data_IF_338736760985
#
_entry.id   IF_338736760985
#
_cell.length_a   1.000
_cell.length_b   1.000
_cell.length_c   1.000
_cell.angle_alpha   90.00
_cell.angle_beta   90.00
_cell.angle_gamma   90.00
#
_symmetry.space_group_name_H-M   'P 1'
#
loop_
_entity.id
_entity.type
_entity.pdbx_description
1 polymer ?
#
# COMPACT_ATOMS: atom_id res chain seq x y z
N UNK A 1 14.84 57.70 17.48
CA UNK A 1 13.39 57.15 17.67
C UNK A 1 14.00 55.68 18.46
N UNK A 2 13.39 55.87 20.22
CA UNK A 2 13.82 54.61 20.74
C UNK A 2 12.88 53.86 20.70
N UNK A 3 13.22 52.87 20.48
CA UNK A 3 11.93 51.66 20.38
C UNK A 3 11.87 51.21 21.77
N UNK A 4 11.20 51.25 22.75
CA UNK A 4 10.80 50.49 24.02
C UNK A 4 10.90 49.09 23.57
N UNK A 5 11.94 48.14 24.40
CA UNK A 5 11.54 46.84 24.29
C UNK A 5 10.56 46.13 25.12
N UNK A 6 9.32 46.22 24.68
CA UNK A 6 8.08 45.48 25.28
C UNK A 6 8.55 43.69 25.35
N UNK A 7 8.98 43.66 26.49
CA UNK A 7 9.30 42.18 27.04
C UNK A 7 7.76 42.11 27.29
N UNK A 8 7.14 40.45 26.35
CA UNK A 8 5.85 40.29 26.50
C UNK A 8 6.02 38.71 27.30
N UNK A 9 5.92 38.92 28.63
CA UNK A 9 6.00 37.89 29.68
C UNK A 9 4.51 36.86 29.86
N UNK A 10 4.65 36.32 29.24
CA UNK A 10 3.68 35.05 29.57
C UNK A 10 3.80 34.42 30.65
N UNK A 11 2.41 33.91 31.30
CA UNK A 11 2.56 33.13 33.09
C UNK A 11 2.59 31.63 32.56
N UNK A 12 3.74 30.87 33.15
CA UNK A 12 3.86 30.03 32.78
C UNK A 12 2.21 28.94 32.48
N UNK A 13 1.30 29.51 33.44
CA UNK A 13 -0.22 28.74 33.31
C UNK A 13 -0.60 28.95 32.25
N UNK A 14 -0.49 29.85 31.38
CA UNK A 14 -1.02 30.19 29.51
C UNK A 14 -0.24 29.30 29.10
N UNK A 15 1.31 29.09 29.22
CA UNK A 15 1.84 28.15 28.52
C UNK A 15 1.67 26.53 28.85
N UNK A 16 1.17 26.01 30.41
CA UNK A 16 0.95 25.13 30.43
C UNK A 16 -0.48 24.73 29.58
N UNK A 17 -1.24 25.62 29.56
CA UNK A 17 -2.51 25.52 29.05
C UNK A 17 -2.32 25.23 27.45
N UNK A 18 -1.62 26.24 26.69
CA UNK A 18 -1.28 26.06 25.38
C UNK A 18 -0.70 24.51 25.22
N UNK A 19 0.62 24.09 25.43
CA UNK A 19 0.84 23.16 25.93
C UNK A 19 -0.22 21.61 26.03
N UNK A 20 -1.12 21.49 26.46
CA UNK A 20 -2.25 20.75 26.94
C UNK A 20 -2.67 20.90 25.56
N UNK A 21 -3.53 21.75 25.21
CA UNK A 21 -4.42 21.65 23.63
C UNK A 21 -3.85 21.53 22.63
N UNK A 22 -2.04 21.39 22.92
CA UNK A 22 -1.27 21.12 21.43
C UNK A 22 -1.11 19.69 21.63
N UNK A 23 -1.23 19.09 22.77
CA UNK A 23 -0.81 17.36 23.08
C UNK A 23 -2.17 17.08 22.39
N UNK A 24 -3.19 17.69 22.92
CA UNK A 24 -4.80 16.70 22.67
C UNK A 24 -4.73 16.73 21.23
N UNK A 25 -4.21 17.72 20.28
CA UNK A 25 -4.42 17.96 19.02
C UNK A 25 -3.84 16.96 18.58
N UNK A 26 -2.44 16.74 18.88
CA UNK A 26 -1.29 15.37 18.57
C UNK A 26 -1.51 14.03 18.81
N UNK A 27 -2.85 13.77 19.90
CA UNK A 27 -3.68 12.59 20.04
C UNK A 27 -4.46 12.04 19.41
N UNK A 28 -4.98 13.21 18.80
CA UNK A 28 -5.99 13.30 18.00
C UNK A 28 -5.32 12.77 16.37
N UNK A 29 -4.49 13.59 16.13
CA UNK A 29 -4.00 13.07 14.67
C UNK A 29 -2.84 11.88 14.43
N UNK A 30 -2.59 11.68 15.95
CA UNK A 30 -1.94 10.14 15.88
C UNK A 30 -2.48 9.24 15.96
N UNK A 31 -4.19 9.60 16.58
CA UNK A 31 -5.27 8.94 16.36
C UNK A 31 -5.77 8.26 14.94
N UNK A 32 -6.04 9.23 13.97
CA UNK A 32 -6.39 9.36 12.80
C UNK A 32 -5.21 8.63 11.44
N UNK A 33 -3.85 8.86 12.26
CA UNK A 33 -2.82 8.41 11.08
C UNK A 33 -3.09 6.57 11.59
N UNK A 34 -3.01 6.51 12.92
CA UNK A 34 -3.33 5.08 13.39
C UNK A 34 -4.24 4.30 12.31
N UNK A 35 -5.07 4.77 12.09
CA UNK A 35 -6.31 4.48 11.27
C UNK A 35 -6.16 4.46 9.79
N UNK A 36 -5.55 5.44 9.20
CA UNK A 36 -5.69 5.57 8.39
C UNK A 36 -4.45 4.32 7.98
N UNK A 37 -3.44 4.30 8.79
CA UNK A 37 -2.36 3.36 8.44
C UNK A 37 -2.80 1.39 8.37
N UNK A 38 -4.06 1.41 9.63
CA UNK A 38 -4.56 0.42 9.48
C UNK A 38 -5.37 -0.29 8.00
N UNK A 39 -6.22 1.02 7.45
CA UNK A 39 -6.72 0.99 6.47
C UNK A 39 -6.01 0.63 4.99
N UNK A 40 -4.61 1.16 5.11
CA UNK A 40 -3.41 0.80 3.95
C UNK A 40 -3.12 -0.65 3.83
N UNK A 41 -2.91 -1.00 4.91
CA UNK A 41 -1.95 -2.49 6.05
C UNK A 41 -3.43 -3.16 5.11
N UNK A 42 -4.43 -3.32 5.19
CA UNK A 42 -5.66 -4.21 4.57
C UNK A 42 -5.60 -3.77 3.20
N UNK A 43 -5.59 -2.50 2.50
CA UNK A 43 -5.23 -2.39 1.04
C UNK A 43 -3.82 -3.32 0.53
N UNK A 44 -2.87 -3.03 0.54
CA UNK A 44 -1.79 -3.92 0.54
C UNK A 44 -1.92 -4.80 0.51
N UNK A 45 -2.26 -5.72 1.65
CA UNK A 45 -2.49 -7.41 1.83
C UNK A 45 -4.07 -7.89 0.85
N UNK A 46 -4.72 -6.65 0.64
CA UNK A 46 -6.01 -7.37 -0.75
C UNK A 46 -5.57 -7.39 -2.00
N UNK A 47 -4.21 -6.49 -2.30
CA UNK A 47 -3.30 -6.33 -3.25
C UNK A 47 -2.72 -7.62 -3.60
N UNK A 48 -2.02 -7.85 -2.75
CA UNK A 48 -0.92 -8.76 -2.42
C UNK A 48 -1.88 -10.36 -2.99
N UNK A 49 -2.62 -10.72 -2.29
CA UNK A 49 -3.97 -11.73 -2.69
C UNK A 49 -4.47 -11.10 -4.16
N UNK A 50 -4.86 -10.98 -4.55
CA UNK A 50 -5.36 -10.14 -6.03
C UNK A 50 -3.82 -10.49 -6.91
N UNK A 51 -2.66 -10.29 -6.81
CA UNK A 51 -1.38 -10.36 -7.34
C UNK A 51 -0.80 -11.65 -7.73
N UNK A 52 -1.07 -12.67 -6.20
CA UNK A 52 -0.91 -13.89 -5.90
C UNK A 52 -2.08 -14.96 -7.35
N UNK A 53 -3.71 -14.34 -7.38
CA UNK A 53 -4.66 -14.89 -7.96
C UNK A 53 -4.10 -14.89 -9.44
N UNK A 54 -3.60 -13.72 -9.44
CA UNK A 54 -3.18 -13.49 -11.03
C UNK A 54 -1.88 -13.89 -11.60
N UNK A 55 -1.01 -14.28 -11.29
CA UNK A 55 0.34 -15.07 -11.22
C UNK A 55 -0.05 -16.47 -11.70
N UNK A 56 -0.78 -17.05 -10.30
CA UNK A 56 -1.36 -18.91 -10.25
C UNK A 56 -1.78 -18.89 -11.55
N UNK A 57 -3.10 -18.32 -11.79
CA UNK A 57 -3.85 -18.27 -13.03
C UNK A 57 -3.06 -18.05 -13.83
N UNK A 58 -2.25 -17.50 -14.65
CA UNK A 58 -1.36 -16.89 -15.63
C UNK A 58 -0.53 -18.13 -15.60
N UNK A 59 -0.08 -18.82 -15.02
CA UNK A 59 1.01 -19.41 -15.33
C UNK A 59 0.55 -20.51 -15.93
N UNK A 60 -0.87 -21.14 -14.96
CA UNK A 60 -1.29 -22.64 -15.45
C UNK A 60 -1.71 -21.97 -16.97
N UNK A 61 -2.24 -20.93 -17.39
CA UNK A 61 -2.72 -20.89 -18.51
C UNK A 61 -2.36 -20.66 -19.65
N UNK A 62 -0.72 -20.37 -19.52
CA UNK A 62 0.49 -20.43 -20.77
C UNK A 62 0.83 -21.56 -20.50
N UNK A 63 0.67 -22.03 -19.46
CA UNK A 63 1.81 -24.23 -20.08
C UNK A 63 0.21 -24.83 -20.40
N UNK A 64 -0.71 -24.72 -20.24
CA UNK A 64 -1.40 -25.37 -20.40
C UNK A 64 -2.02 -24.73 -22.41
N UNK A 65 -1.44 -23.82 -22.93
CA UNK A 65 -1.10 -23.47 -24.36
C UNK A 65 -0.41 -23.86 -24.90
N UNK A 66 0.74 -23.88 -24.56
CA UNK A 66 2.68 -24.82 -24.52
C UNK A 66 2.05 -26.28 -24.85
N UNK A 67 1.54 -26.57 -23.64
CA UNK A 67 1.43 -28.37 -24.08
C UNK A 67 0.58 -28.86 -24.90
N UNK A 68 -0.67 -27.34 -25.36
CA UNK A 68 -1.36 -28.12 -26.56
C UNK A 68 -0.36 -27.85 -27.74
N UNK A 69 0.03 -26.45 -27.87
CA UNK A 69 0.82 -26.29 -28.90
C UNK A 69 1.91 -27.29 -29.37
N UNK A 70 3.32 -27.97 -28.59
CA UNK A 70 3.79 -28.97 -28.62
C UNK A 70 2.94 -30.49 -29.43
N UNK A 71 1.55 -30.74 -28.41
CA UNK A 71 1.12 -31.86 -28.89
C UNK A 71 0.41 -31.25 -30.49
N UNK A 72 0.26 -30.37 -30.51
CA UNK A 72 -0.58 -30.32 -32.10
C UNK A 72 0.95 -30.52 -33.01
N UNK A 73 1.69 -30.06 -33.12
CA UNK A 73 3.53 -29.90 -33.83
C UNK A 73 3.99 -31.47 -33.71
N UNK A 74 3.53 -32.26 -32.59
CA UNK A 74 3.70 -33.73 -32.80
C UNK A 74 2.83 -34.27 -33.53
N UNK A 75 1.67 -33.86 -33.58
CA UNK A 75 0.51 -34.75 -34.44
C UNK A 75 0.84 -34.51 -36.01
N UNK A 76 1.11 -33.56 -36.12
CA UNK A 76 1.21 -33.18 -37.43
C UNK A 76 2.58 -33.25 -37.87
N UNK A 77 3.92 -33.41 -37.40
CA UNK A 77 4.96 -34.05 -37.49
C UNK A 77 4.04 -35.40 -38.08
N UNK A 78 3.73 -36.35 -37.29
CA UNK A 78 3.57 -37.50 -37.14
C UNK A 78 2.99 -37.81 -38.55
N UNK A 79 1.68 -37.63 -38.86
CA UNK A 79 0.81 -37.57 -39.92
C UNK A 79 1.34 -37.29 -41.45
N UNK A 80 2.41 -36.20 -41.29
CA UNK A 80 3.02 -35.77 -42.85
C UNK A 80 4.19 -36.15 -42.97
N UNK A 81 5.14 -37.51 -41.92
CA UNK A 81 5.90 -38.20 -41.96
C UNK A 81 5.33 -39.94 -42.34
N UNK A 82 4.49 -40.06 -42.21
CA UNK A 82 3.81 -41.29 -42.63
C UNK A 82 2.23 -41.45 -43.50
N UNK A 83 1.83 -40.83 -44.57
CA UNK A 83 1.05 -40.88 -45.19
C UNK A 83 0.10 -41.93 -45.22
#
# INVERSE_FOLDING_TARGET
MNQSQETVTYSLETILTRMEGKIDSLQKDVTDLKVGQAVLTGKVEGIENRLNSLEGNQKYQVWALIVLLAGAIVKTFFLSSNP
#
